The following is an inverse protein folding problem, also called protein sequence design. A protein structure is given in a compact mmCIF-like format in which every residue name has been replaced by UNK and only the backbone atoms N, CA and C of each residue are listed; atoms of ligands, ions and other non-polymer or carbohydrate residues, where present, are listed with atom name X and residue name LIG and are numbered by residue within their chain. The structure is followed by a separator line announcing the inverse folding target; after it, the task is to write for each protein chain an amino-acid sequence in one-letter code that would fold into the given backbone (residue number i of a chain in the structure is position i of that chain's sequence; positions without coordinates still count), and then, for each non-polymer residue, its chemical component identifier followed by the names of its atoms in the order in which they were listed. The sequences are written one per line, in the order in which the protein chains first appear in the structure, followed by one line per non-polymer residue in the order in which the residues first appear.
data_IF_388407272831
#
_entry.id   IF_388407272831
#
_cell.length_a   1.000
_cell.length_b   1.000
_cell.length_c   1.000
_cell.angle_alpha   90.00
_cell.angle_beta   90.00
_cell.angle_gamma   90.00
#
_symmetry.space_group_name_H-M   'P 1'
#
loop_
_entity.id
_entity.type
_entity.pdbx_description
1 polymer ?
#
# COMPACT_ATOMS: atom_id res chain seq x y z
N UNK A 1 -10.46 -2.70 22.78
CA UNK A 1 -8.61 -2.80 23.21
C UNK A 1 -7.86 -2.81 21.10
N UNK A 2 -7.52 -1.80 20.94
CA UNK A 2 -6.72 -2.07 19.80
C UNK A 2 -5.83 -3.42 19.93
N UNK A 3 -5.96 -4.39 18.82
CA UNK A 3 -4.91 -5.39 19.00
C UNK A 3 -3.44 -5.01 19.27
N UNK A 4 -2.73 -5.62 20.11
CA UNK A 4 -1.47 -5.49 20.48
C UNK A 4 -0.68 -6.82 19.67
N UNK A 5 0.17 -5.92 18.71
CA UNK A 5 1.17 -6.71 17.65
C UNK A 5 1.03 -6.34 16.60
N UNK A 6 -0.05 -5.65 15.89
CA UNK A 6 -0.42 -5.49 14.21
C UNK A 6 1.20 -4.97 13.76
N UNK A 7 1.46 -5.41 12.71
CA UNK A 7 3.28 -4.94 11.78
C UNK A 7 2.42 -3.51 11.28
N UNK A 8 2.89 -1.88 11.77
CA UNK A 8 2.55 -0.79 11.10
C UNK A 8 3.52 -1.03 9.70
N UNK A 9 2.85 0.07 8.54
CA UNK A 9 3.58 -0.03 7.14
C UNK A 9 3.73 1.47 7.14
N UNK A 10 4.73 2.23 6.93
CA UNK A 10 4.79 4.15 6.20
C UNK A 10 5.03 3.33 4.75
N UNK A 11 4.48 4.50 3.82
CA UNK A 11 5.05 4.64 2.39
C UNK A 11 5.84 5.96 2.14
N UNK A 12 6.49 6.00 1.76
CA UNK A 12 7.23 6.96 0.61
C UNK A 12 7.36 7.03 -0.28
N UNK A 13 6.22 7.97 -1.33
CA UNK A 13 6.14 8.05 -2.56
C UNK A 13 6.84 9.54 -3.22
N UNK A 14 7.88 9.38 -4.22
CA UNK A 14 9.03 10.58 -4.71
C UNK A 14 8.58 10.53 -6.44
N UNK A 15 8.40 11.75 -6.57
CA UNK A 15 8.55 12.33 -8.36
C UNK A 15 7.85 13.46 -8.39
N UNK A 16 8.31 14.70 -8.56
CA UNK A 16 7.95 15.92 -9.27
C UNK A 16 6.28 15.96 -9.89
N UNK A 17 6.39 14.96 -11.02
CA UNK A 17 4.95 14.60 -11.63
C UNK A 17 3.81 14.37 -10.59
N UNK A 18 3.98 13.57 -9.47
CA UNK A 18 3.34 13.28 -8.52
C UNK A 18 2.65 14.35 -7.85
N UNK A 19 3.24 15.22 -7.27
CA UNK A 19 3.27 16.93 -6.77
C UNK A 19 2.64 17.87 -7.56
N UNK A 20 3.30 18.13 -8.55
CA UNK A 20 2.30 18.40 -9.87
C UNK A 20 0.50 18.33 -10.52
N UNK A 21 0.20 16.70 -9.61
CA UNK A 21 -0.77 16.54 -9.71
C UNK A 21 -1.06 15.69 -11.28
N UNK A 22 0.27 15.81 -12.43
CA UNK A 22 -0.01 15.10 -13.12
C UNK A 22 -0.35 13.34 -13.45
N UNK A 23 0.28 12.99 -12.21
CA UNK A 23 0.28 11.36 -12.38
C UNK A 23 -0.39 10.84 -11.51
N UNK A 24 -1.46 10.30 -11.17
CA UNK A 24 -1.99 9.92 -10.10
C UNK A 24 -1.24 8.66 -9.04
N UNK A 25 -0.58 8.91 -7.96
CA UNK A 25 -0.27 7.74 -7.09
C UNK A 25 -1.28 6.48 -7.02
N UNK A 26 -0.88 5.22 -7.86
CA UNK A 26 -1.12 4.30 -8.10
C UNK A 26 -0.93 3.24 -7.06
N UNK A 27 0.78 3.30 -6.87
CA UNK A 27 1.47 3.10 -6.38
C UNK A 27 0.72 2.51 -4.81
N UNK A 28 1.26 3.85 -4.12
CA UNK A 28 0.39 3.83 -2.78
C UNK A 28 -1.18 2.96 -2.64
N UNK A 29 -1.58 3.61 -3.39
CA UNK A 29 -3.33 3.04 -3.00
C UNK A 29 -3.19 1.25 -3.41
N UNK A 30 -2.13 0.83 -4.14
CA UNK A 30 -2.20 -1.32 -4.63
C UNK A 30 -1.20 -1.48 -3.32
N UNK A 31 0.13 -0.48 -2.94
CA UNK A 31 0.60 -1.04 -1.89
C UNK A 31 -0.49 -1.19 -0.36
N UNK A 32 -1.49 -0.36 0.01
CA UNK A 32 -1.95 -0.17 0.83
C UNK A 32 -3.01 -0.60 1.27
N UNK A 33 -3.91 -1.33 -0.01
CA UNK A 33 -4.57 -2.88 -0.33
C UNK A 33 -3.80 -3.95 0.05
N UNK A 34 -2.44 -4.02 -0.77
CA UNK A 34 -1.59 -5.26 -0.38
C UNK A 34 -1.33 -5.68 1.22
N UNK A 35 -0.66 -4.32 1.68
CA UNK A 35 -0.69 -4.40 3.21
C UNK A 35 -2.14 -4.49 3.68
N UNK A 36 -2.46 -4.54 3.74
CA UNK A 36 -4.02 -4.74 4.30
C UNK A 36 -4.57 -6.03 4.23
N UNK A 37 -4.49 -6.98 3.29
CA UNK A 37 -4.48 -8.31 2.65
C UNK A 37 -3.77 -9.25 3.58
N UNK A 38 -2.44 -8.63 3.91
CA UNK A 38 -1.56 -9.45 4.50
C UNK A 38 -1.50 -9.32 5.88
N UNK A 39 -2.67 -8.55 6.93
CA UNK A 39 -2.90 -8.31 8.33
C UNK A 39 -1.93 -7.61 8.98
N UNK A 40 -1.22 -6.48 8.29
CA UNK A 40 -0.70 -5.40 8.64
C UNK A 40 -1.57 -3.76 8.16
N UNK A 41 -0.81 -2.76 9.11
CA UNK A 41 -1.56 -1.64 9.01
C UNK A 41 -0.47 -0.77 8.46
N UNK A 42 -1.29 0.25 7.13
CA UNK A 42 -0.76 1.25 7.03
C UNK A 42 -1.09 2.49 8.03
N UNK A 43 0.12 3.10 8.24
CA UNK A 43 0.10 4.11 8.95
C UNK A 43 -0.01 5.83 8.38
N UNK A 44 0.83 5.38 7.47
CA UNK A 44 0.41 6.80 6.26
C UNK A 44 1.40 6.56 4.95
N UNK A 45 0.95 7.85 4.36
CA UNK A 45 1.31 7.52 3.23
C UNK A 45 1.67 9.30 3.11
N UNK A 46 3.12 9.24 2.61
CA UNK A 46 4.18 10.75 2.21
C UNK A 46 4.18 10.80 0.63
N UNK A 47 3.57 11.90 0.35
CA UNK A 47 4.10 11.93 -1.03
C UNK A 47 5.12 13.92 -1.22
N UNK A 48 6.09 13.25 -2.02
CA UNK A 48 7.34 14.09 -1.91
C UNK A 48 7.96 14.42 -3.17
N UNK A 49 8.10 15.69 -3.87
CA UNK A 49 9.24 15.85 -4.62
C UNK A 49 10.59 14.80 -4.72
N UNK A 50 10.76 15.24 -5.68
CA UNK A 50 12.61 14.76 -5.83
C UNK A 50 13.26 16.05 -5.84
N UNK A 51 13.78 16.05 -4.42
CA UNK A 51 14.80 16.85 -3.60
C UNK A 51 15.30 16.17 -2.67
N UNK A 52 16.81 15.68 -2.79
CA UNK A 52 17.53 15.21 -1.68
C UNK A 52 17.18 15.47 -0.20
N UNK A 53 17.33 16.75 0.00
CA UNK A 53 17.18 16.97 1.66
C UNK A 53 15.36 16.78 2.36
N UNK A 54 14.90 16.92 1.37
CA UNK A 54 13.23 16.60 1.28
C UNK A 54 12.97 15.13 1.65
N UNK A 55 13.75 13.98 0.82
CA UNK A 55 13.58 12.76 1.06
C UNK A 55 14.86 12.52 2.20
N UNK A 56 15.52 13.13 2.40
CA UNK A 56 16.65 12.43 3.25
C UNK A 56 15.48 12.83 4.80
N UNK A 57 15.38 14.21 4.86
CA UNK A 57 14.30 14.23 5.84
C UNK A 57 12.77 13.65 6.20
N UNK A 58 12.40 13.28 5.28
CA UNK A 58 10.99 12.71 5.63
C UNK A 58 11.15 11.18 5.90
N UNK A 59 12.71 10.52 5.62
CA UNK A 59 13.29 9.15 5.93
C UNK A 59 13.05 9.13 7.49
N UNK A 60 14.07 10.05 7.80
CA UNK A 60 14.73 10.34 9.25
C UNK A 60 13.52 10.88 9.82
N UNK A 61 12.50 11.72 9.55
CA UNK A 61 10.98 11.67 10.36
C UNK A 61 10.38 10.19 10.16
N UNK A 62 10.01 9.46 9.38
CA UNK A 62 9.59 7.92 9.14
C UNK A 62 10.03 7.30 10.42
N UNK A 63 11.41 7.15 10.95
CA UNK A 63 12.57 6.55 11.77
C UNK A 63 12.14 6.71 13.08
N UNK A 64 11.75 7.70 13.34
CA UNK A 64 10.87 8.62 14.83
C UNK A 64 9.76 7.99 15.12
N UNK A 65 8.93 7.22 14.24
CA UNK A 65 7.24 7.29 14.09
C UNK A 65 7.35 5.20 14.48
N UNK A 66 5.92 4.92 14.87
CA UNK A 66 5.28 3.38 15.31
C UNK A 66 5.32 2.70 13.52
N UNK A 67 6.52 2.62 13.16
CA UNK A 67 6.81 2.01 12.09
C UNK A 67 7.19 0.86 11.86
N UNK A 68 7.42 -0.81 11.35
CA UNK A 68 8.27 -1.43 11.17
C UNK A 68 8.58 -2.17 10.04
N UNK A 69 7.89 -0.80 8.48
CA UNK A 69 8.32 -0.92 7.68
C UNK A 69 8.25 0.11 7.26
N UNK A 70 8.96 0.50 6.17
CA UNK A 70 8.78 1.89 5.69
C UNK A 70 9.60 1.33 4.10
N UNK A 71 8.26 2.26 3.42
CA UNK A 71 8.65 1.16 2.01
C UNK A 71 8.34 2.94 1.37
N UNK A 72 9.56 2.94 0.21
CA UNK A 72 10.04 3.86 -1.13
C UNK A 72 10.02 3.78 -1.90
N UNK A 73 8.88 4.39 -2.86
CA UNK A 73 9.03 4.13 -4.00
C UNK A 73 8.79 5.33 -4.93
N UNK A 74 9.64 5.18 -5.78
CA UNK A 74 10.16 6.31 -7.17
C UNK A 74 12.06 6.38 -7.08
N UNK A 75 12.21 7.22 -7.83
CA UNK A 75 13.76 7.98 -8.00
C UNK A 75 14.37 6.89 -7.90
N UNK A 76 14.42 5.69 -8.56
CA UNK A 76 15.30 4.60 -8.90
C UNK A 76 16.21 3.93 -10.48
N UNK A 77 15.48 4.98 -11.00
CA UNK A 77 15.53 5.21 -12.56
C UNK A 77 17.12 5.86 -13.07
N UNK A 78 17.41 5.92 -14.51
CA UNK A 78 18.70 6.06 -15.00
C UNK A 78 18.94 7.40 -14.69
N UNK A 79 17.70 8.62 -14.35
CA UNK A 79 17.92 10.04 -15.04
C UNK A 79 18.96 10.66 -13.63
N UNK A 80 18.91 11.99 -14.16
CA UNK A 80 19.53 12.42 -13.06
C UNK A 80 18.45 13.78 -11.38
N UNK A 81 17.58 13.19 -11.69
CA UNK A 81 16.34 13.11 -10.95
C UNK A 81 16.01 12.01 -10.09
N UNK A 82 16.46 11.09 -10.97
CA UNK A 82 16.46 9.96 -9.82
C UNK A 82 17.32 9.76 -8.66
N UNK A 83 16.94 10.50 -7.35
CA UNK A 83 18.03 10.65 -6.11
C UNK A 83 17.77 9.95 -4.85
N UNK A 84 17.02 9.15 -4.96
CA UNK A 84 15.95 8.36 -3.57
C UNK A 84 17.21 7.76 -3.24
N UNK A 85 18.23 6.85 -3.81
CA UNK A 85 19.14 6.13 -2.73
C UNK A 85 20.19 7.39 -2.16
N UNK A 86 20.37 8.25 -3.01
CA UNK A 86 21.42 9.16 -2.76
C UNK A 86 21.27 9.79 -1.51
N UNK A 87 19.68 10.22 -1.32
CA UNK A 87 19.29 10.98 -0.59
C UNK A 87 19.43 10.45 0.77
N UNK A 88 19.20 9.02 0.70
CA UNK A 88 18.74 8.44 1.68
C UNK A 88 20.58 8.20 2.30
N UNK A 89 21.35 7.59 1.51
CA UNK A 89 22.80 7.64 1.98
C UNK A 89 23.04 8.61 2.48
N UNK A 90 23.13 10.28 2.49
CA UNK A 90 23.42 11.31 2.87
C UNK A 90 22.71 11.45 4.04
N UNK A 91 21.25 11.04 4.08
CA UNK A 91 20.97 10.61 5.33
C UNK A 91 21.23 10.31 6.82
N UNK A 92 21.78 8.80 6.02
CA UNK A 92 22.43 7.76 7.01
C UNK A 92 23.87 8.39 6.90
N UNK A 93 24.44 8.96 6.43
CA UNK A 93 25.68 9.07 6.39
C UNK A 93 26.19 7.68 6.13
N UNK A 94 25.99 7.15 4.87
CA UNK A 94 26.05 6.00 4.22
C UNK A 94 26.61 6.27 3.17
N UNK A 95 27.78 5.41 2.43
CA UNK A 95 27.88 5.52 1.33
C UNK A 95 26.99 4.76 0.00
N UNK A 96 27.04 4.65 -1.26
CA UNK A 96 26.35 4.39 -2.46
C UNK A 96 27.21 3.56 -3.07
N UNK A 97 26.74 2.34 -3.19
CA UNK A 97 27.87 0.89 -4.25
C UNK A 97 26.61 0.98 -5.56
N UNK A 98 27.55 0.42 -6.28
CA UNK A 98 26.78 -0.37 -7.27
C UNK A 98 26.56 -2.19 -7.04
N UNK A 99 25.20 -2.64 -7.13
CA UNK A 99 25.02 -3.96 -7.30
C UNK A 99 25.14 -4.78 -8.40
N UNK A 100 26.78 -4.73 -8.42
CA UNK A 100 27.24 -5.71 -10.16
C UNK A 100 26.45 -7.13 -10.37
N UNK A 101 25.36 -7.35 -10.06
CA UNK A 101 24.69 -8.18 -10.66
C UNK A 101 23.55 -7.56 -11.03
N UNK A 102 22.67 -6.54 -10.41
CA UNK A 102 21.99 -5.73 -11.43
C UNK A 102 22.66 -4.68 -12.62
N UNK A 103 23.60 -4.62 -12.18
CA UNK A 103 24.30 -3.60 -13.43
C UNK A 103 24.71 -4.40 -14.38
N UNK A 104 25.11 -5.72 -14.36
CA UNK A 104 25.72 -6.38 -15.53
C UNK A 104 24.47 -7.09 -16.47
N UNK A 105 23.00 -7.39 -15.63
CA UNK A 105 21.98 -7.64 -16.25
C UNK A 105 21.54 -6.61 -17.01
N UNK A 106 21.58 -5.29 -16.45
CA UNK A 106 20.83 -4.24 -17.18
C UNK A 106 22.00 -3.96 -18.41
N UNK A 107 23.67 -4.07 -18.29
CA UNK A 107 23.94 -3.55 -19.40
C UNK A 107 23.70 -5.08 -20.82
N UNK A 108 23.77 -6.26 -20.01
CA UNK A 108 23.45 -7.13 -21.12
C UNK A 108 22.00 -6.69 -21.70
N UNK A 109 21.31 -6.82 -20.69
CA UNK A 109 20.19 -6.01 -22.11
C UNK A 109 20.23 -4.85 -22.79
N UNK A 110 20.79 -3.57 -22.61
CA UNK A 110 20.98 -2.94 -22.71
C UNK A 110 21.83 -3.26 -24.65
N UNK A 111 22.79 -4.17 -24.21
CA UNK A 111 23.72 -4.67 -25.65
C UNK A 111 22.64 -5.75 -26.54
N UNK A 112 21.83 -6.35 -25.86
CA UNK A 112 20.51 -6.81 -26.99
C UNK A 112 19.88 -5.72 -27.49
N UNK A 113 20.04 -4.97 -26.79
CA UNK A 113 18.66 -3.82 -27.76
C UNK A 113 19.47 -3.43 -28.71
N UNK A 114 20.89 -3.30 -29.07
CA UNK A 114 21.91 -2.39 -29.96
C UNK A 114 22.45 -1.29 -29.03
N UNK A 115 22.21 -0.89 -27.92
CA UNK A 115 22.62 0.60 -27.08
C UNK A 115 23.96 -0.51 -26.85
N UNK A 116 25.18 0.47 -27.79
CA UNK A 116 26.65 0.01 -27.23
C UNK A 116 27.27 1.37 -26.70
N UNK A 117 26.37 2.44 -26.92
CA UNK A 117 27.23 3.46 -26.20
C UNK A 117 27.47 3.55 -24.95
N UNK A 118 28.78 3.56 -24.71
CA UNK A 118 29.01 3.53 -22.84
C UNK A 118 28.57 4.19 -22.38
N UNK A 119 28.41 5.83 -22.17
CA UNK A 119 27.70 6.76 -21.64
C UNK A 119 26.24 6.56 -21.03
N UNK A 120 25.38 5.43 -22.00
CA UNK A 120 24.25 5.23 -22.07
C UNK A 120 24.41 3.95 -20.97
N UNK A 121 24.97 3.15 -21.35
CA UNK A 121 25.28 1.94 -20.56
C UNK A 121 25.84 2.36 -18.89
N UNK A 122 26.32 3.53 -18.55
CA UNK A 122 27.04 3.93 -17.85
C UNK A 122 25.87 4.58 -17.02
N UNK A 123 24.66 5.64 -17.42
CA UNK A 123 23.64 5.64 -17.05
C UNK A 123 22.30 4.73 -16.58
N UNK A 124 22.74 3.81 -17.32
CA UNK A 124 21.87 2.40 -16.93
C UNK A 124 22.09 1.85 -16.08
N UNK A 125 23.78 1.92 -15.63
CA UNK A 125 24.25 1.51 -14.33
C UNK A 125 23.57 2.10 -13.25
N UNK A 126 23.24 3.14 -13.25
CA UNK A 126 23.01 4.05 -11.83
C UNK A 126 21.42 3.26 -11.73
N UNK A 127 20.79 2.61 -12.38
CA UNK A 127 19.44 1.59 -11.60
C UNK A 127 19.78 0.73 -10.81
N UNK A 128 21.36 0.30 -10.63
CA UNK A 128 21.68 -0.55 -9.70
C UNK A 128 22.40 0.16 -8.71
N UNK A 129 22.20 1.25 -8.28
CA UNK A 129 22.62 2.04 -6.73
C UNK A 129 21.78 1.49 -5.47
N UNK A 130 22.57 1.37 -4.62
CA UNK A 130 22.29 1.24 -3.67
C UNK A 130 23.08 1.34 -2.51
N UNK A 131 22.81 1.35 -0.80
CA UNK A 131 23.30 1.78 0.08
C UNK A 131 24.71 0.41 -0.06
N UNK A 132 25.60 0.58 1.05
CA UNK A 132 27.06 -0.53 0.95
C UNK A 132 26.54 -1.29 2.09
N UNK A 133 25.92 -0.69 3.17
CA UNK A 133 25.20 -1.82 4.48
C UNK A 133 24.17 -2.36 3.51
N UNK A 134 23.32 -2.00 2.61
CA UNK A 134 21.79 -2.80 2.30
C UNK A 134 22.39 -3.87 1.53
N UNK A 135 20.79 -4.55 1.68
CA UNK A 135 20.89 -5.58 1.01
C UNK A 135 20.07 -5.23 -0.17
N UNK A 136 20.61 -6.13 -1.46
CA UNK A 136 19.77 -5.67 -3.37
C UNK A 136 18.72 -6.42 -3.44
N UNK A 137 17.62 -5.91 -3.76
CA UNK A 137 16.29 -6.39 -4.05
C UNK A 137 16.50 -6.43 -5.57
N UNK A 138 16.17 -7.81 -5.81
CA UNK A 138 16.75 -8.06 -7.99
C UNK A 138 15.35 -7.56 -8.39
N UNK A 139 15.21 -6.86 -9.27
CA UNK A 139 13.85 -6.76 -9.80
C UNK A 139 13.69 -8.37 -10.95
N UNK A 140 12.11 -8.41 -10.62
CA UNK A 140 11.76 -9.77 -11.47
C UNK A 140 11.22 -9.39 -12.67
N UNK A 141 10.64 -8.06 -12.70
CA UNK A 141 10.00 -7.82 -14.01
C UNK A 141 10.90 -6.56 -15.03
N UNK A 142 11.75 -5.86 -14.55
CA UNK A 142 12.22 -4.85 -14.76
C UNK A 142 13.72 -4.18 -14.79
N UNK A 143 14.32 -3.50 -14.48
CA UNK A 143 15.58 -3.29 -14.45
C UNK A 143 16.40 -2.30 -12.74
N UNK A 144 15.28 -1.70 -12.44
CA UNK A 144 15.80 -1.12 -11.35
C UNK A 144 16.23 -2.23 -10.09
N UNK A 145 17.41 -1.96 -9.18
CA UNK A 145 17.17 -2.92 -8.41
C UNK A 145 17.21 -1.95 -7.05
N UNK A 146 15.89 -2.60 -6.29
CA UNK A 146 16.07 -1.92 -4.80
C UNK A 146 16.87 -2.41 -3.35
N UNK A 147 16.15 -1.58 -2.70
CA UNK A 147 17.48 -2.27 -1.90
C UNK A 147 16.34 -2.02 -0.35
N UNK A 148 16.96 -3.29 0.79
CA UNK A 148 17.09 -3.21 1.83
C UNK A 148 17.90 -2.98 3.30
N UNK A 149 17.54 -2.01 3.76
CA UNK A 149 17.69 -2.03 5.56
C UNK A 149 17.24 -1.88 6.53
N UNK A 150 18.01 -2.73 7.49
CA UNK A 150 17.62 -2.42 8.69
C UNK A 150 17.90 -1.07 9.47
N UNK A 151 17.49 -0.26 9.97
CA UNK A 151 17.49 0.97 10.61
C UNK A 151 17.33 1.20 12.57
N UNK A 152 17.53 0.89 13.15
CA UNK A 152 16.94 0.96 14.36
C UNK A 152 15.94 0.08 14.53
N UNK A 153 15.40 -1.57 14.33
CA UNK A 153 14.60 -2.45 14.10
C UNK A 153 13.65 -1.93 13.25
N UNK A 154 13.68 -0.99 12.55
CA UNK A 154 12.69 -0.74 11.40
C UNK A 154 13.47 -1.32 9.95
N UNK A 155 12.69 -1.91 9.07
CA UNK A 155 13.16 -2.15 8.20
C UNK A 155 12.48 -1.34 6.87
N UNK A 156 13.45 -0.57 6.09
CA UNK A 156 13.06 0.09 4.67
C UNK A 156 13.62 -0.24 3.88
N UNK A 157 12.81 -0.10 2.58
CA UNK A 157 12.84 -0.88 1.45
C UNK A 157 12.41 -0.05 0.08
N UNK A 158 13.44 0.28 -0.68
CA UNK A 158 13.21 1.14 -1.47
C UNK A 158 13.04 0.22 -3.15
N UNK A 159 11.94 0.92 -3.80
CA UNK A 159 11.17 0.41 -4.87
C UNK A 159 11.20 1.38 -6.45
N UNK A 160 11.13 0.64 -7.58
CA UNK A 160 11.14 1.35 -8.17
C UNK A 160 9.81 2.17 -8.63
N UNK A 161 9.36 3.66 -9.45
CA UNK A 161 8.32 4.35 -9.38
C UNK A 161 7.20 3.63 -10.73
N UNK A 162 8.25 2.55 -12.17
CA UNK A 162 7.40 2.30 -12.43
C UNK A 162 6.01 1.09 -11.91
N UNK A 163 4.73 1.07 -12.26
CA UNK A 163 3.78 0.00 -10.96
C UNK A 163 3.90 -1.35 -11.37
N UNK A 164 4.19 -1.86 -12.40
CA UNK A 164 4.56 -3.35 -13.02
C UNK A 164 6.00 -3.43 -12.44
N UNK A 165 6.42 -2.93 -12.38
CA UNK A 165 7.96 -3.17 -11.25
C UNK A 165 7.83 -3.09 -9.55
N UNK A 166 6.96 -2.07 -9.32
CA UNK A 166 7.16 -1.99 -8.04
C UNK A 166 6.43 -3.42 -7.43
N UNK A 167 5.05 -3.51 -8.05
CA UNK A 167 4.32 -4.49 -7.45
C UNK A 167 4.72 -5.64 -7.77
N UNK A 168 5.90 -6.18 -8.73
CA UNK A 168 6.45 -7.51 -9.10
C UNK A 168 7.81 -7.37 -7.49
N UNK A 169 8.22 -6.53 -7.63
CA UNK A 169 9.19 -6.35 -6.47
C UNK A 169 8.79 -6.27 -4.67
N UNK A 170 7.45 -5.74 -4.93
CA UNK A 170 6.50 -5.36 -3.64
C UNK A 170 6.27 -6.96 -2.93
N UNK A 171 5.60 -7.94 -4.29
CA UNK A 171 5.52 -9.21 -3.99
C UNK A 171 6.53 -10.21 -3.61
N UNK A 172 7.72 -9.87 -4.52
CA UNK A 172 8.90 -11.00 -4.92
C UNK A 172 9.25 -10.77 -3.12
N UNK A 173 9.62 -9.53 -2.30
CA UNK A 173 10.37 -9.48 -2.06
C UNK A 173 9.94 -8.51 -0.21
N UNK A 174 9.14 -7.95 -0.47
CA UNK A 174 8.56 -7.18 0.84
C UNK A 174 7.64 -8.06 1.59
N UNK A 175 6.19 -8.16 0.91
CA UNK A 175 4.90 -9.06 0.98
C UNK A 175 5.38 -9.86 1.94
N UNK A 176 6.60 -11.14 1.55
CA UNK A 176 7.18 -12.24 2.50
C UNK A 176 7.69 -11.97 3.69
N UNK A 177 8.39 -10.62 3.76
CA UNK A 177 8.77 -10.13 5.47
C UNK A 177 7.99 -9.08 5.87
N UNK A 178 6.93 -8.82 5.28
CA UNK A 178 5.82 -8.08 6.36
C UNK A 178 4.80 -9.42 6.62
N UNK A 179 4.44 -10.28 5.63
CA UNK A 179 3.75 -11.92 6.59
C UNK A 179 4.26 -12.51 7.39
N UNK A 180 5.81 -12.84 7.57
CA UNK A 180 6.49 -13.16 8.13
C UNK A 180 6.66 -12.50 9.82
N UNK A 181 5.99 -11.61 9.92
CA UNK A 181 5.96 -10.52 10.79
C UNK A 181 4.31 -10.38 11.22
N UNK A 182 3.27 -10.97 10.46
CA UNK A 182 1.81 -10.73 11.07
C UNK A 182 1.36 -11.91 11.53
N UNK A 183 0.51 -11.87 12.54
CA UNK A 183 -0.13 -12.59 13.34
C UNK A 183 -1.88 -12.22 13.07
N UNK A 184 -1.84 -11.75 11.96
CA UNK A 184 -3.70 -11.79 11.64
C UNK A 184 -3.95 -11.10 10.24
N UNK A 185 -4.69 -11.75 10.11
CA UNK A 185 -5.48 -11.16 8.59
C UNK A 185 -6.68 -10.82 8.23
N UNK A 186 -6.89 -9.82 7.17
CA UNK A 186 -7.97 -9.01 6.74
C UNK A 186 -8.64 -9.87 6.22
N UNK A 187 -10.12 -9.95 6.28
CA UNK A 187 -11.19 -10.27 5.75
C UNK A 187 -11.97 -9.10 4.58
N UNK A 188 -11.66 -8.49 3.75
CA UNK A 188 -12.97 -7.01 3.12
C UNK A 188 -13.95 -7.59 2.10
N UNK A 189 -15.31 -7.25 2.31
CA UNK A 189 -16.59 -7.38 1.66
C UNK A 189 -16.69 -6.58 1.57
N UNK A 190 -17.58 -5.87 -0.04
CA UNK A 190 -18.21 -4.91 -0.20
C UNK A 190 -19.77 -5.32 -0.59
N UNK A 191 -20.47 -4.25 -0.36
CA UNK A 191 -21.81 -4.86 -0.76
C UNK A 191 -22.42 -3.43 -1.48
N UNK A 192 -23.43 -3.42 -1.98
CA UNK A 192 -24.96 -2.61 -2.35
C UNK A 192 -25.57 -2.89 -1.37
N UNK A 193 -26.33 -1.99 -0.67
CA UNK A 193 -27.15 -2.17 0.10
C UNK A 193 -28.09 -1.33 0.29
N UNK A 194 -29.35 -2.24 -0.71
CA UNK A 194 -30.68 -1.23 -0.91
C UNK A 194 -31.57 -1.35 -0.13
N UNK A 195 -32.09 -0.29 0.70
CA UNK A 195 -33.46 -0.19 1.95
C UNK A 195 -33.59 1.19 1.64
N UNK A 196 -34.76 1.57 2.47
CA UNK A 196 -35.46 2.86 2.72
C UNK A 196 -34.21 3.44 3.04
N UNK A 197 -34.21 4.64 2.58
CA UNK A 197 -33.05 5.69 3.44
C UNK A 197 -33.13 6.21 4.97
N UNK A 198 -34.24 6.44 5.51
CA UNK A 198 -34.46 6.74 6.48
C UNK A 198 -34.11 5.77 7.79
N UNK A 199 -34.27 4.63 7.42
CA UNK A 199 -34.03 3.39 8.14
C UNK A 199 -32.54 2.62 8.07
N UNK A 200 -31.79 3.04 6.90
CA UNK A 200 -30.32 2.58 6.94
C UNK A 200 -29.51 3.32 7.69
N UNK A 201 -29.72 4.64 8.56
CA UNK A 201 -28.31 4.92 9.19
C UNK A 201 -29.00 4.68 10.50
N UNK A 202 -30.15 4.24 11.14
CA UNK A 202 -29.96 3.94 12.17
C UNK A 202 -29.66 2.79 12.63
N UNK A 203 -29.71 1.39 11.34
CA UNK A 203 -29.69 0.45 11.53
C UNK A 203 -27.71 0.48 11.31
N UNK A 204 -27.15 1.50 10.13
CA UNK A 204 -25.48 1.25 10.28
C UNK A 204 -24.66 1.64 11.57
N UNK A 205 -25.68 2.26 12.34
CA UNK A 205 -25.08 3.32 13.66
C UNK A 205 -24.98 1.95 14.58
N UNK A 206 -26.27 1.35 14.38
CA UNK A 206 -26.21 0.47 15.35
C UNK A 206 -25.79 -0.71 15.34
N UNK A 207 -25.31 -1.31 14.35
CA UNK A 207 -24.40 -2.32 13.63
C UNK A 207 -22.75 -1.93 13.97
N UNK A 208 -22.35 -0.60 13.75
CA UNK A 208 -21.13 0.05 13.83
C UNK A 208 -20.81 -0.18 16.26
N UNK A 209 -21.77 0.03 16.63
CA UNK A 209 -21.75 -0.33 18.08
C UNK A 209 -22.05 -1.35 18.20
N UNK A 210 -22.67 -2.12 18.13
CA UNK A 210 -22.68 -3.66 18.61
C UNK A 210 -21.88 -4.49 17.80
N UNK A 211 -21.01 -4.32 16.88
CA UNK A 211 -19.49 -4.99 16.13
C UNK A 211 -18.74 -3.81 16.14
N UNK A 212 -17.85 -3.55 16.80
CA UNK A 212 -16.84 -2.15 17.16
C UNK A 212 -15.31 -3.24 16.68
N UNK A 213 -15.19 -4.30 16.52
CA UNK A 213 -14.22 -5.05 15.78
C UNK A 213 -14.00 -5.18 14.69
N UNK A 214 -15.36 -4.92 13.61
CA UNK A 214 -15.80 -4.89 12.17
C UNK A 214 -15.86 -3.40 11.98
N UNK A 215 -14.88 -3.04 10.91
CA UNK A 215 -14.58 -1.98 10.56
C UNK A 215 -15.80 -1.91 9.38
N UNK A 216 -17.01 -0.85 9.26
CA UNK A 216 -18.34 -0.65 8.37
C UNK A 216 -18.00 0.74 8.18
N UNK A 217 -17.96 0.92 6.79
CA UNK A 217 -18.28 2.51 6.22
C UNK A 217 -19.04 2.16 4.90
N UNK A 218 -19.89 3.20 4.65
CA UNK A 218 -20.28 3.72 3.70
C UNK A 218 -19.77 4.14 2.71
N UNK A 219 -19.70 4.07 1.29
CA UNK A 219 -19.11 5.12 0.62
C UNK A 219 -20.10 6.49 0.67
N UNK A 220 -19.19 7.60 0.36
CA UNK A 220 -20.06 8.80 0.49
C UNK A 220 -21.39 9.34 -0.70
N UNK A 221 -22.70 8.99 -0.04
CA UNK A 221 -23.42 9.66 -1.21
C UNK A 221 -23.88 11.00 -0.95
N UNK A 222 -24.69 11.03 -1.93
CA UNK A 222 -25.00 12.37 -2.23
C UNK A 222 -25.86 12.73 -1.05
N UNK A 223 -26.46 14.01 -0.51
CA UNK A 223 -27.66 14.38 0.29
C UNK A 223 -28.64 13.59 -0.34
N UNK A 224 -29.62 13.25 0.41
CA UNK A 224 -30.70 12.69 -0.15
C UNK A 224 -31.96 13.98 0.13
N UNK A 225 -32.72 14.45 -0.14
CA UNK A 225 -34.23 15.11 -0.03
C UNK A 225 -34.96 14.65 0.93
N UNK A 226 -35.70 15.43 1.48
CA UNK A 226 -36.46 15.01 2.62
C UNK A 226 -37.86 14.11 1.61
N UNK A 227 -38.11 14.42 0.52
CA UNK A 227 -39.17 13.69 -0.41
C UNK A 227 -38.83 12.41 -0.49
N UNK A 228 -37.13 12.21 -0.68
CA UNK A 228 -36.70 11.03 -1.16
C UNK A 228 -36.15 9.84 0.33
N UNK A 229 -36.18 10.21 1.46
CA UNK A 229 -35.95 9.46 2.59
C UNK A 229 -36.76 8.78 2.77
N UNK A 230 -37.90 8.20 2.28
CA UNK A 230 -39.03 7.62 2.16
C UNK A 230 -38.90 6.37 1.26
N UNK A 231 -38.07 6.46 0.09
CA UNK A 231 -37.61 5.84 -0.62
C UNK A 231 -36.49 5.10 -0.47
N UNK A 232 -36.20 3.64 -1.76
CA UNK A 232 -35.54 3.05 -1.72
C UNK A 232 -34.15 3.47 -2.26
N UNK A 233 -32.81 3.31 -1.33
CA UNK A 233 -31.64 3.78 -1.87
C UNK A 233 -30.32 2.54 -1.52
N UNK A 234 -29.26 3.01 -3.10
CA UNK A 234 -28.65 1.94 -2.85
C UNK A 234 -27.34 2.48 -2.36
N UNK A 235 -26.75 1.84 -1.46
CA UNK A 235 -25.77 2.33 -0.76
C UNK A 235 -24.43 1.42 -0.35
N UNK A 236 -23.35 2.01 -1.06
CA UNK A 236 -22.13 1.01 -0.96
C UNK A 236 -21.69 1.19 0.35
N UNK A 237 -21.26 -0.41 0.58
CA UNK A 237 -20.98 -0.35 2.07
C UNK A 237 -19.73 -1.75 2.41
N UNK A 238 -18.86 -1.11 2.82
CA UNK A 238 -17.13 -1.68 2.80
C UNK A 238 -17.44 -2.51 4.59
N UNK A 239 -16.87 -3.23 4.12
CA UNK A 239 -17.19 -4.43 5.85
C UNK A 239 -15.68 -4.86 5.75
N UNK A 240 -14.71 -4.90 6.87
CA UNK A 240 -13.67 -5.34 7.10
C UNK A 240 -13.30 -5.71 8.31
N UNK A 241 -12.87 -7.00 8.41
CA UNK A 241 -12.69 -7.88 9.77
C UNK A 241 -11.22 -8.39 9.90
N UNK A 242 -10.66 -8.62 11.04
CA UNK A 242 -9.24 -8.66 11.39
C UNK A 242 -9.60 -9.79 11.98
N UNK A 243 -8.74 -11.78 11.76
CA UNK A 243 -8.82 -12.76 12.73
C UNK A 243 -7.53 -12.72 12.33
N UNK A 244 -6.93 -14.12 13.80
CA UNK A 244 -6.02 -14.66 13.20
C UNK A 244 -5.01 -15.40 12.37
N UNK A 245 -6.37 -16.12 11.71
CA UNK A 245 -6.65 -16.94 10.55
C UNK A 245 -7.51 -16.56 9.56
N UNK A 246 -7.16 -16.93 8.17
CA UNK A 246 -8.15 -16.53 6.78
C UNK A 246 -9.19 -17.35 7.07
N UNK A 247 -9.74 -18.45 7.99
CA UNK A 247 -10.40 -19.73 8.29
C UNK A 247 -11.86 -18.76 9.04
N UNK A 248 -10.86 -18.54 10.30
CA UNK A 248 -11.74 -17.36 10.89
C UNK A 248 -12.21 -16.26 10.75
N UNK A 249 -11.36 -15.84 10.09
CA UNK A 249 -11.85 -14.23 9.17
C UNK A 249 -13.13 -14.43 8.55
N UNK A 250 -13.39 -15.21 7.54
CA UNK A 250 -14.09 -15.72 6.49
C UNK A 250 -15.24 -16.29 7.70
N UNK A 251 -15.46 -17.14 8.21
CA UNK A 251 -16.30 -17.88 9.30
C UNK A 251 -16.97 -16.62 10.05
N UNK A 252 -16.25 -15.64 11.01
CA UNK A 252 -16.78 -14.33 11.53
C UNK A 252 -17.46 -13.36 10.60
N UNK A 253 -17.00 -13.27 9.27
CA UNK A 253 -17.42 -12.23 8.11
C UNK A 253 -19.15 -12.62 7.53
N UNK A 254 -18.98 -14.04 7.20
CA UNK A 254 -19.97 -15.09 7.22
C UNK A 254 -21.00 -14.32 8.12
N UNK A 255 -20.97 -14.82 9.32
CA UNK A 255 -21.87 -14.76 10.73
C UNK A 255 -22.09 -13.28 10.88
N UNK A 256 -21.74 -12.43 10.94
CA UNK A 256 -21.78 -11.26 10.56
C UNK A 256 -22.41 -10.72 9.50
N UNK A 257 -22.51 -11.29 8.69
CA UNK A 257 -22.89 -11.01 7.20
C UNK A 257 -24.92 -11.09 7.64
N UNK A 258 -24.07 -12.59 7.71
CA UNK A 258 -26.18 -13.17 8.10
C UNK A 258 -26.46 -12.32 9.35
N UNK A 259 -26.28 -11.91 10.17
CA UNK A 259 -26.71 -10.97 11.51
C UNK A 259 -27.40 -9.12 10.89
N UNK A 260 -26.66 -9.07 9.96
CA UNK A 260 -26.79 -7.69 9.18
C UNK A 260 -28.09 -7.87 8.17
N UNK A 261 -27.64 -8.83 7.37
CA UNK A 261 -28.97 -9.37 6.50
C UNK A 261 -30.66 -9.64 7.02
N UNK A 262 -30.52 -10.25 8.44
CA UNK A 262 -31.51 -10.68 9.14
C UNK A 262 -32.02 -9.12 9.60
N UNK A 263 -31.27 -7.70 10.35
CA UNK A 263 -31.15 -6.43 10.87
C UNK A 263 -32.17 -5.92 9.70
N UNK A 264 -31.52 -5.72 8.30
CA UNK A 264 -32.50 -5.20 7.45
C UNK A 264 -33.76 -5.54 7.20
N UNK A 265 -34.21 -7.02 7.00
CA UNK A 265 -35.43 -8.00 7.22
C UNK A 265 -36.13 -7.37 8.58
N UNK A 266 -35.45 -7.13 9.69
CA UNK A 266 -36.12 -6.40 10.76
C UNK A 266 -36.42 -4.83 11.04
N UNK A 267 -35.81 -3.78 9.93
CA UNK A 267 -36.64 -2.47 9.69
C UNK A 267 -36.67 -2.42 8.71
N UNK A 268 -37.37 -3.22 7.76
CA UNK A 268 -38.19 -3.14 6.79
C UNK A 268 -38.34 -3.57 5.35
N UNK A 269 -37.04 -4.32 5.55
CA UNK A 269 -36.43 -5.11 4.37
C UNK A 269 -35.50 -4.51 3.38
N UNK A 270 -34.77 -5.16 2.32
CA UNK A 270 -34.05 -4.33 1.82
C UNK A 270 -32.84 -5.47 0.68
N UNK A 271 -32.12 -5.30 0.43
CA UNK A 271 -31.52 -6.17 -0.84
C UNK A 271 -29.51 -6.48 -0.56
N UNK A 272 -29.21 -7.08 -0.08
CA UNK A 272 -27.49 -6.69 -0.23
C UNK A 272 -27.02 -7.43 -0.99
N UNK A 273 -25.91 -7.22 -1.82
CA UNK A 273 -25.55 -7.78 -3.32
C UNK A 273 -24.34 -7.48 -2.90
N UNK A 274 -23.13 -8.60 -3.03
CA UNK A 274 -21.77 -8.45 -3.31
C UNK A 274 -21.34 -7.84 -4.20
N UNK A 275 -20.34 -7.04 -4.06
CA UNK A 275 -19.87 -6.30 -5.21
C UNK A 275 -18.20 -6.80 -5.31
N UNK A 276 -18.07 -7.96 -6.54
CA UNK A 276 -17.17 -8.72 -6.97
C UNK A 276 -16.31 -7.61 -7.38
N UNK A 277 -14.72 -7.56 -6.26
CA UNK A 277 -13.96 -6.91 -6.88
C UNK A 277 -13.11 -8.10 -7.57
N UNK A 278 -12.85 -7.07 -9.16
CA UNK A 278 -12.18 -7.98 -9.92
C UNK A 278 -10.60 -7.19 -9.73
#
# INVERSE_FOLDING_TARGET
MKPTGSVNVEIITTGDELIYGRILDTNSHWIAKRVAEMGARLRRVTMIGDEPALIGSTLLNALKRDAHFIVITGGLGPSEDDLTVDSIGIALDQSTVIDEEGASKIEATYRKRGITEQSSIDRGRRMARILEESQPMQNPVGFAVGMKIDIGGKTVCTLPGVPSEMKGMFDAHVAPMIMSQTNTVFVARTFNVSMVWKDFFPLYRRMQVDYPDIYIKNAATPPVEDEDRDKVHTIKVDFVLEAPTFEEAEREMENFLAVYRRRIDEVGGGEMDLIRQN
#
